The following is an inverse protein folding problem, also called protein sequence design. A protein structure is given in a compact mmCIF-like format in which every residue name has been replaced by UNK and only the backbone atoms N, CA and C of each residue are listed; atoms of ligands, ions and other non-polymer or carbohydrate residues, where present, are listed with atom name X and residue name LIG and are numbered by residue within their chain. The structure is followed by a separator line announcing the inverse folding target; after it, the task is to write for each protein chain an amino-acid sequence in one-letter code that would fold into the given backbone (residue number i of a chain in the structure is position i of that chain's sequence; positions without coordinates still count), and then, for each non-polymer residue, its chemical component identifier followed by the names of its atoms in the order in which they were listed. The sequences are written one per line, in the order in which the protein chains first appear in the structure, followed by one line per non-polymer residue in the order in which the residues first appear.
data_IF_118265583929
#
_entry.id   IF_118265583929
#
_cell.length_a   1.000
_cell.length_b   1.000
_cell.length_c   1.000
_cell.angle_alpha   90.00
_cell.angle_beta   90.00
_cell.angle_gamma   90.00
#
_symmetry.space_group_name_H-M   'P 1'
#
loop_
_entity.id
_entity.type
_entity.pdbx_description
1 polymer ?
#
# COMPACT_ATOMS: atom_id res chain seq x y z
N UNK A 1 -8.65 11.28 0.38
CA UNK A 1 -8.94 10.64 -0.90
C UNK A 1 -8.16 9.33 -1.05
N UNK A 2 -8.39 8.41 -0.13
CA UNK A 2 -7.71 7.11 -0.16
C UNK A 2 -8.02 6.36 -1.45
N UNK A 3 -7.08 5.53 -1.87
CA UNK A 3 -7.24 4.76 -3.09
C UNK A 3 -6.12 3.73 -3.25
N UNK A 4 -6.20 2.93 -4.31
CA UNK A 4 -5.20 1.90 -4.57
C UNK A 4 -3.85 2.54 -4.86
N UNK A 5 -3.87 3.78 -5.33
CA UNK A 5 -2.64 4.50 -5.66
C UNK A 5 -1.88 4.87 -4.39
N UNK A 6 -2.61 5.32 -3.37
CA UNK A 6 -2.02 5.72 -2.11
C UNK A 6 -1.34 4.54 -1.43
N UNK A 7 -1.77 3.33 -1.78
CA UNK A 7 -1.22 2.11 -1.21
C UNK A 7 0.23 1.91 -1.66
N UNK A 8 0.64 2.68 -2.66
CA UNK A 8 2.00 2.59 -3.18
C UNK A 8 3.02 3.01 -2.12
N UNK A 9 2.63 3.95 -1.26
CA UNK A 9 3.50 4.44 -0.20
C UNK A 9 3.80 3.33 0.81
N UNK A 10 2.96 2.31 0.83
CA UNK A 10 3.14 1.19 1.75
C UNK A 10 4.39 0.39 1.40
N UNK A 11 4.75 0.38 0.11
CA UNK A 11 5.91 -0.34 -0.36
C UNK A 11 7.20 0.28 0.21
N UNK A 12 7.11 1.53 0.63
CA UNK A 12 8.25 2.23 1.18
C UNK A 12 8.62 1.68 2.57
N UNK A 13 7.72 0.89 3.14
CA UNK A 13 7.93 0.30 4.45
C UNK A 13 8.95 -0.84 4.38
N UNK A 14 10.20 -0.54 4.66
CA UNK A 14 11.27 -1.53 4.62
C UNK A 14 11.87 -1.73 6.01
N UNK A 15 11.79 -0.70 6.84
CA UNK A 15 12.32 -0.77 8.20
C UNK A 15 11.32 -1.41 9.16
N UNK A 16 10.06 -1.45 8.75
CA UNK A 16 9.00 -2.04 9.57
C UNK A 16 8.01 -2.80 8.70
N UNK A 17 7.01 -3.40 9.36
CA UNK A 17 5.98 -4.17 8.64
C UNK A 17 4.66 -3.41 8.62
N UNK A 18 4.49 -2.50 9.58
CA UNK A 18 3.27 -1.69 9.67
C UNK A 18 3.00 -0.97 8.36
N UNK A 19 4.01 -0.30 7.83
CA UNK A 19 3.88 0.43 6.58
C UNK A 19 3.57 -0.51 5.42
N UNK A 20 3.91 -1.79 5.60
CA UNK A 20 3.66 -2.80 4.57
C UNK A 20 2.18 -3.14 4.49
N UNK A 21 1.43 -2.79 5.53
CA UNK A 21 0.00 -3.05 5.58
C UNK A 21 -0.73 -2.32 4.45
N UNK A 22 -0.22 -1.15 4.09
CA UNK A 22 -0.82 -0.35 3.02
C UNK A 22 -0.83 -1.12 1.71
N UNK A 23 0.03 -2.12 1.60
CA UNK A 23 0.13 -2.93 0.40
C UNK A 23 -1.24 -3.44 -0.03
N UNK A 24 -2.12 -3.64 0.95
CA UNK A 24 -3.47 -4.14 0.67
C UNK A 24 -4.18 -3.23 -0.33
N UNK A 25 -3.89 -1.94 -0.27
CA UNK A 25 -4.50 -0.98 -1.18
C UNK A 25 -4.10 -1.24 -2.62
N UNK A 26 -2.89 -1.76 -2.81
CA UNK A 26 -2.41 -2.06 -4.15
C UNK A 26 -3.36 -2.96 -4.92
N UNK A 27 -4.11 -3.78 -4.20
CA UNK A 27 -5.06 -4.69 -4.81
C UNK A 27 -6.06 -3.94 -5.69
N UNK A 28 -6.28 -2.67 -5.37
CA UNK A 28 -7.20 -1.84 -6.12
C UNK A 28 -6.90 -1.90 -7.62
N UNK A 29 -5.61 -1.94 -7.95
CA UNK A 29 -5.18 -2.00 -9.34
C UNK A 29 -5.25 -3.42 -9.88
N UNK A 30 -4.84 -4.38 -9.07
CA UNK A 30 -4.87 -5.79 -9.46
C UNK A 30 -6.24 -6.40 -9.22
N UNK A 31 -7.27 -5.78 -9.80
CA UNK A 31 -8.64 -6.27 -9.63
C UNK A 31 -9.50 -5.87 -10.84
#
# INVERSE_FOLDING_TARGET
DWTCWSCLVCAACSVELLNLVTAATGASTAS
#
